data_IF_143123326581
#
_entry.id   IF_143123326581
#
_cell.length_a   1.000
_cell.length_b   1.000
_cell.length_c   1.000
_cell.angle_alpha   90.00
_cell.angle_beta   90.00
_cell.angle_gamma   90.00
#
_symmetry.space_group_name_H-M   'P 1'
#
loop_
_entity.id
_entity.type
_entity.pdbx_description
1 polymer ?
#
# COMPACT_ATOMS: atom_id res chain seq x y z
N UNK A 1 -34.26 -0.64 -20.59
CA UNK A 1 -33.66 -0.88 -22.09
C UNK A 1 -32.63 -0.41 -22.03
N UNK A 2 -31.17 -1.24 -22.01
CA UNK A 2 -29.88 -0.64 -22.27
C UNK A 2 -29.86 0.38 -23.68
N UNK A 3 -29.62 1.95 -23.59
CA UNK A 3 -29.96 2.63 -24.57
C UNK A 3 -28.33 2.33 -25.55
N UNK A 4 -27.98 1.33 -26.24
CA UNK A 4 -26.99 0.59 -27.11
C UNK A 4 -27.06 1.80 -28.41
N UNK A 5 -26.32 2.05 -28.49
CA UNK A 5 -25.66 2.94 -29.99
C UNK A 5 -24.77 2.30 -31.18
N UNK A 6 -25.23 2.53 -32.20
CA UNK A 6 -23.97 1.72 -32.80
C UNK A 6 -23.06 2.60 -33.68
N UNK A 7 -21.62 1.91 -33.49
CA UNK A 7 -20.44 2.73 -33.73
C UNK A 7 -19.67 1.58 -34.94
N UNK A 8 -18.77 2.66 -35.84
CA UNK A 8 -18.12 1.58 -36.89
C UNK A 8 -16.47 1.74 -36.27
N UNK A 9 -15.75 0.72 -36.31
CA UNK A 9 -14.81 0.73 -35.55
C UNK A 9 -13.31 1.17 -36.61
N UNK A 10 -12.76 2.09 -36.05
CA UNK A 10 -11.81 3.10 -37.01
C UNK A 10 -10.58 1.87 -37.62
N UNK A 11 -10.35 0.73 -36.85
CA UNK A 11 -9.34 -0.35 -37.13
C UNK A 11 -9.67 -1.47 -38.63
N UNK A 12 -10.80 -2.28 -37.91
CA UNK A 12 -11.22 -3.60 -38.70
C UNK A 12 -12.93 -2.65 -39.38
N UNK A 13 -13.14 -1.57 -39.70
CA UNK A 13 -14.14 -0.92 -40.21
C UNK A 13 -15.59 -1.65 -39.80
N UNK A 14 -15.63 -2.82 -38.92
CA UNK A 14 -16.85 -3.45 -37.99
C UNK A 14 -17.36 -2.43 -37.65
N UNK A 15 -18.89 -3.16 -37.93
CA UNK A 15 -19.76 -2.47 -36.80
C UNK A 15 -20.50 -3.16 -35.71
N UNK A 16 -20.46 -1.91 -34.28
CA UNK A 16 -20.74 -2.51 -33.32
C UNK A 16 -21.49 -1.86 -32.53
N UNK A 17 -21.81 -2.51 -31.19
CA UNK A 17 -22.80 -1.79 -30.30
C UNK A 17 -22.29 -1.63 -29.14
N UNK A 18 -22.67 -0.23 -28.52
CA UNK A 18 -22.13 -0.15 -27.02
C UNK A 18 -23.18 0.91 -26.61
N UNK A 19 -22.95 1.11 -24.94
CA UNK A 19 -23.60 2.16 -24.34
C UNK A 19 -23.02 3.39 -25.11
N UNK A 20 -24.28 4.52 -24.87
CA UNK A 20 -24.02 5.70 -25.47
C UNK A 20 -23.08 6.76 -24.17
N UNK A 21 -22.74 6.32 -22.88
CA UNK A 21 -21.63 6.68 -22.35
C UNK A 21 -20.52 6.15 -22.84
N UNK A 22 -20.31 5.06 -23.36
CA UNK A 22 -19.17 4.50 -23.42
C UNK A 22 -17.98 5.54 -25.07
N UNK A 23 -18.98 5.97 -25.24
CA UNK A 23 -18.38 7.49 -26.36
C UNK A 23 -18.33 8.89 -25.57
N UNK A 24 -18.68 9.14 -24.75
CA UNK A 24 -18.50 10.42 -23.57
C UNK A 24 -17.87 10.15 -22.91
N UNK A 25 -16.44 9.77 -22.60
CA UNK A 25 -15.61 9.67 -21.77
C UNK A 25 -15.05 11.27 -21.11
N UNK A 26 -14.61 11.44 -20.41
CA UNK A 26 -14.78 12.35 -19.38
C UNK A 26 -12.96 12.99 -19.85
N UNK A 27 -11.90 12.22 -20.34
CA UNK A 27 -10.90 12.14 -20.54
C UNK A 27 -10.51 12.59 -22.16
N UNK A 28 -11.24 13.02 -22.93
CA UNK A 28 -11.28 13.87 -24.31
C UNK A 28 -11.00 12.18 -25.13
N UNK A 29 -10.38 11.21 -24.68
CA UNK A 29 -9.42 10.09 -25.03
C UNK A 29 -10.01 8.88 -25.68
N UNK A 30 -10.45 8.28 -26.57
CA UNK A 30 -10.68 7.01 -27.27
C UNK A 30 -11.92 6.44 -26.76
N UNK A 31 -12.73 6.44 -26.28
CA UNK A 31 -13.67 5.93 -25.54
C UNK A 31 -15.21 5.56 -27.02
N UNK A 32 -15.02 4.87 -27.31
CA UNK A 32 -16.44 4.06 -28.32
C UNK A 32 -15.43 4.39 -29.77
N UNK A 33 -14.02 4.00 -30.04
CA UNK A 33 -13.65 4.45 -31.10
C UNK A 33 -13.45 2.68 -31.86
N UNK A 34 -13.10 1.91 -31.34
CA UNK A 34 -13.32 -0.04 -31.38
C UNK A 34 -13.59 -0.29 -31.13
N UNK A 35 -14.07 -1.33 -31.82
CA UNK A 35 -15.12 -2.85 -31.46
C UNK A 35 -14.32 -4.31 -30.36
N UNK A 36 -13.23 -3.97 -30.27
CA UNK A 36 -12.37 -4.55 -28.98
C UNK A 36 -10.91 -3.90 -28.99
N UNK A 37 -11.11 -4.70 -27.61
CA UNK A 37 -9.52 -4.47 -27.16
C UNK A 37 -8.19 -4.57 -27.90
N UNK A 38 -8.53 -5.37 -28.68
CA UNK A 38 -7.33 -5.78 -29.72
C UNK A 38 -7.49 -4.59 -31.04
N UNK A 39 -8.73 -4.21 -31.09
CA UNK A 39 -8.61 -2.94 -32.33
C UNK A 39 -7.62 -1.70 -31.81
N UNK A 40 -8.02 -1.94 -30.68
CA UNK A 40 -7.45 -0.26 -29.89
C UNK A 40 -5.81 -0.95 -29.48
N UNK A 41 -5.63 -1.69 -29.66
CA UNK A 41 -3.94 -2.31 -29.22
C UNK A 41 -3.34 -1.51 -30.65
N UNK A 42 -4.19 -2.09 -31.98
CA UNK A 42 -3.54 -1.98 -32.86
C UNK A 42 -3.42 -0.85 -33.12
N UNK A 43 -4.23 0.27 -33.13
CA UNK A 43 -3.96 1.50 -33.26
C UNK A 43 -3.09 2.81 -32.20
N UNK A 44 -2.82 1.79 -31.11
CA UNK A 44 -2.23 2.10 -30.11
C UNK A 44 -0.54 2.11 -30.77
N UNK A 45 -0.23 0.77 -31.06
CA UNK A 45 1.01 0.79 -31.92
C UNK A 45 0.94 1.29 -33.02
N UNK A 46 0.11 1.39 -34.03
CA UNK A 46 0.19 2.72 -34.89
C UNK A 46 0.59 4.17 -34.72
N UNK A 47 0.06 4.24 -33.87
CA UNK A 47 0.11 6.68 -33.20
C UNK A 47 1.60 6.10 -32.69
N UNK A 48 2.21 4.96 -31.63
CA UNK A 48 3.10 4.91 -31.02
C UNK A 48 4.33 4.29 -32.33
N UNK A 49 3.98 3.97 -33.48
CA UNK A 49 5.49 3.54 -34.36
C UNK A 49 5.58 4.58 -35.33
N UNK A 50 4.20 5.26 -35.63
CA UNK A 50 4.44 7.26 -35.69
C UNK A 50 4.73 8.14 -35.02
N UNK A 51 5.00 8.13 -33.64
CA UNK A 51 5.76 8.68 -32.92
C UNK A 51 6.90 8.44 -32.56
N UNK A 52 7.03 7.18 -32.96
CA UNK A 52 9.00 6.41 -33.16
C UNK A 52 9.39 7.00 -34.02
N UNK A 53 8.85 7.13 -35.31
CA UNK A 53 9.19 7.25 -36.67
C UNK A 53 9.96 8.76 -36.81
N UNK A 54 9.47 9.75 -35.80
CA UNK A 54 9.87 11.15 -35.91
C UNK A 54 10.99 11.33 -34.99
N UNK A 55 11.08 10.71 -33.95
CA UNK A 55 12.24 10.89 -33.26
C UNK A 55 13.59 9.56 -33.80
N UNK A 56 14.70 10.05 -33.68
CA UNK A 56 16.09 9.41 -34.13
C UNK A 56 16.45 9.10 -33.00
N UNK A 57 16.32 7.26 -33.26
CA UNK A 57 16.66 6.82 -31.60
C UNK A 57 18.21 6.99 -31.64
N UNK A 58 18.65 7.72 -30.58
CA UNK A 58 20.01 7.86 -29.98
C UNK A 58 20.68 6.85 -29.53
N UNK A 59 22.20 6.83 -30.51
CA UNK A 59 23.17 6.06 -30.75
C UNK A 59 23.30 5.13 -29.05
N UNK A 60 22.88 3.54 -29.71
CA UNK A 60 23.21 2.67 -28.37
C UNK A 60 24.84 2.78 -27.72
N UNK A 61 25.39 3.85 -27.06
CA UNK A 61 26.35 3.36 -26.25
C UNK A 61 26.34 2.40 -25.64
N UNK A 62 27.82 1.70 -25.78
CA UNK A 62 28.60 0.78 -25.13
C UNK A 62 27.73 0.19 -24.30
N UNK A 63 27.03 -0.57 -23.10
CA UNK A 63 26.18 -1.13 -21.98
C UNK A 63 27.56 -1.44 -21.20
N UNK A 64 27.96 -1.04 -20.20
CA UNK A 64 28.75 -0.92 -18.93
C UNK A 64 27.78 -1.94 -18.08
N UNK A 65 28.35 -3.11 -17.94
CA UNK A 65 27.55 -4.34 -16.96
C UNK A 65 27.50 -3.76 -15.65
N UNK A 66 28.42 -2.60 -15.24
CA UNK A 66 28.67 -1.84 -14.02
C UNK A 66 27.60 -0.82 -13.88
N UNK A 67 26.81 -0.24 -12.94
CA UNK A 67 25.97 0.57 -12.74
C UNK A 67 26.31 1.60 -11.70
N UNK A 68 27.37 2.38 -12.25
CA UNK A 68 27.23 3.44 -10.93
C UNK A 68 25.68 4.06 -10.10
N UNK A 69 26.04 4.21 -9.27
CA UNK A 69 24.29 5.11 -9.06
C UNK A 69 24.60 5.70 -7.61
N UNK A 70 23.66 6.66 -7.40
CA UNK A 70 23.22 7.55 -6.05
C UNK A 70 22.49 6.75 -5.43
N UNK A 71 22.67 6.29 -4.18
CA UNK A 71 21.31 5.86 -3.43
C UNK A 71 20.62 6.72 -3.38
N UNK A 72 19.13 6.39 -3.62
CA UNK A 72 18.03 7.57 -3.32
C UNK A 72 17.89 7.94 -1.83
N UNK A 73 18.44 7.48 -0.80
CA UNK A 73 18.17 7.47 0.46
C UNK A 73 19.10 8.11 1.38
N UNK A 74 20.49 7.32 1.08
CA UNK A 74 21.72 7.98 1.98
C UNK A 74 22.84 8.46 0.79
N UNK A 75 22.35 8.75 -0.59
CA UNK A 75 22.99 9.82 -1.39
C UNK A 75 24.57 9.32 -2.11
N UNK A 76 25.16 7.69 -1.47
CA UNK A 76 26.44 7.28 -1.29
C UNK A 76 26.17 6.47 -2.88
N UNK A 77 27.40 6.36 -3.67
CA UNK A 77 27.91 6.16 -4.53
C UNK A 77 27.53 4.68 -4.30
N UNK A 78 26.61 3.74 -5.10
CA UNK A 78 26.93 1.82 -5.56
C UNK A 78 27.12 1.75 -6.75
N UNK A 79 27.53 0.22 -6.63
CA UNK A 79 27.52 -0.56 -7.77
C UNK A 79 26.26 -0.92 -8.08
N UNK A 80 25.17 -0.29 -8.72
CA UNK A 80 24.15 -1.50 -8.91
C UNK A 80 23.85 -3.08 -9.71
N UNK A 81 23.30 -3.67 -9.01
CA UNK A 81 22.76 -4.80 -9.57
C UNK A 81 22.46 -4.65 -11.38
N UNK A 82 21.71 -3.79 -11.40
CA UNK A 82 20.61 -3.56 -12.39
C UNK A 82 20.64 -2.36 -12.96
N UNK A 83 20.50 -1.97 -13.85
CA UNK A 83 20.00 -0.16 -14.67
C UNK A 83 18.94 0.15 -13.76
N UNK A 84 18.33 -0.52 -13.33
CA UNK A 84 16.99 0.14 -12.31
C UNK A 84 17.24 0.38 -10.85
N UNK A 85 18.57 -0.12 -10.07
CA UNK A 85 18.93 -0.32 -8.52
C UNK A 85 18.84 0.95 -8.55
N UNK A 86 18.30 1.38 -7.26
CA UNK A 86 17.62 2.80 -6.83
C UNK A 86 18.31 2.89 -5.27
N UNK A 87 19.26 1.69 -4.70
CA UNK A 87 19.01 1.67 -3.62
C UNK A 87 20.42 1.13 -3.06
N UNK A 88 21.20 1.30 -2.17
CA UNK A 88 22.64 0.50 -2.33
C UNK A 88 22.88 -0.40 -1.17
N UNK A 89 21.51 -0.91 -0.79
CA UNK A 89 21.56 -1.84 0.30
C UNK A 89 19.88 -1.87 0.57
N UNK A 90 19.76 -3.31 1.20
CA UNK A 90 18.11 -3.70 1.60
C UNK A 90 17.76 -2.76 2.42
N UNK A 91 18.61 -2.58 3.65
CA UNK A 91 18.13 -1.18 4.62
C UNK A 91 17.74 0.04 3.97
N UNK A 92 18.58 0.12 2.78
CA UNK A 92 17.99 1.85 2.24
C UNK A 92 16.66 1.33 1.43
N UNK A 93 16.56 0.58 0.95
CA UNK A 93 15.13 0.26 0.43
C UNK A 93 14.01 -0.21 1.91
N UNK A 94 14.65 -0.67 2.26
CA UNK A 94 13.38 -1.21 3.53
C UNK A 94 12.96 0.29 4.25
N UNK A 95 14.27 1.67 4.04
CA UNK A 95 13.45 2.68 4.55
C UNK A 95 12.16 2.83 4.06
N UNK A 96 12.67 3.22 2.16
CA UNK A 96 11.89 4.03 1.48
C UNK A 96 10.70 2.72 1.75
N UNK A 97 10.22 1.75 1.65
CA UNK A 97 9.16 0.77 1.58
C UNK A 97 8.93 1.31 3.09
N UNK A 98 9.00 1.52 4.12
CA UNK A 98 8.29 1.83 5.46
C UNK A 98 7.04 3.49 5.26
N UNK A 99 8.72 4.41 4.33
CA UNK A 99 8.08 5.62 4.56
C UNK A 99 6.57 5.72 3.35
N UNK A 100 7.16 4.80 2.48
CA UNK A 100 6.02 4.57 1.33
C UNK A 100 4.32 3.90 2.15
N UNK A 101 5.07 3.06 2.83
CA UNK A 101 3.55 2.19 4.02
C UNK A 101 3.61 3.36 5.20
N UNK A 102 3.86 4.27 5.46
CA UNK A 102 3.13 4.93 6.69
C UNK A 102 2.45 6.38 5.46
N UNK A 103 2.88 6.39 5.14
CA UNK A 103 2.01 7.96 3.69
C UNK A 103 1.26 7.06 3.45
N UNK A 104 0.97 5.52 3.25
CA UNK A 104 -0.25 5.01 2.83
C UNK A 104 -1.25 4.99 3.79
N UNK A 105 -0.96 5.30 5.06
CA UNK A 105 -1.79 4.69 6.12
C UNK A 105 -2.32 3.32 6.50
N UNK A 106 -3.11 2.76 5.56
CA UNK A 106 -3.91 1.47 5.37
C UNK A 106 -2.93 0.36 4.99
N UNK A 107 -1.18 0.90 4.36
CA UNK A 107 -0.84 -0.64 4.39
C UNK A 107 0.61 -1.36 5.29
N UNK A 108 0.64 -0.54 6.33
CA UNK A 108 1.40 -1.29 6.84
C UNK A 108 0.08 -2.12 8.03
N UNK A 109 -0.88 -1.88 8.44
CA UNK A 109 -1.64 -2.86 8.83
C UNK A 109 -2.20 -3.94 7.79
N UNK A 110 -1.86 -3.79 6.71
CA UNK A 110 -2.49 -4.50 5.74
C UNK A 110 -1.60 -5.85 5.54
N UNK A 111 -0.07 -5.33 5.02
CA UNK A 111 1.54 -5.83 5.68
C UNK A 111 1.03 -6.66 6.06
N UNK A 112 1.09 -6.21 7.37
CA UNK A 112 1.32 -6.89 8.93
C UNK A 112 0.10 -8.13 8.89
N UNK A 113 -1.16 -8.05 8.91
CA UNK A 113 -2.34 -8.66 8.26
C UNK A 113 -2.37 -9.68 7.01
N UNK A 114 -1.28 -9.51 6.21
CA UNK A 114 -1.37 -10.30 5.12
C UNK A 114 -1.10 -12.01 5.55
N UNK A 115 -1.95 -12.98 5.16
CA UNK A 115 -1.81 -14.35 5.23
C UNK A 115 -1.77 -14.45 3.76
N UNK A 116 -0.10 -15.46 3.75
CA UNK A 116 0.59 -15.81 2.63
C UNK A 116 1.16 -17.07 3.22
N UNK A 117 0.83 -18.19 2.42
CA UNK A 117 0.82 -19.29 2.76
C UNK A 117 0.83 -20.26 3.83
N UNK A 118 -0.08 -19.82 4.61
CA UNK A 118 -0.94 -20.50 5.45
C UNK A 118 -0.13 -19.68 6.80
N UNK A 119 0.46 -18.62 6.58
CA UNK A 119 0.98 -18.09 8.03
C UNK A 119 0.76 -15.93 7.56
N UNK A 120 0.54 -15.52 8.81
CA UNK A 120 0.14 -14.31 9.11
C UNK A 120 1.75 -13.56 8.49
N UNK A 121 1.90 -12.81 7.62
CA UNK A 121 3.47 -11.84 7.16
C UNK A 121 3.80 -11.53 8.57
N UNK A 122 3.23 -10.58 9.19
CA UNK A 122 3.07 -9.49 10.49
C UNK A 122 3.02 -9.91 11.60
N UNK A 123 3.00 -11.19 12.18
CA UNK A 123 3.30 -12.21 13.12
C UNK A 123 4.58 -11.40 13.71
N UNK A 124 5.46 -11.34 13.28
CA UNK A 124 7.03 -10.26 13.75
C UNK A 124 6.34 -8.84 14.10
N UNK A 125 5.82 -7.79 13.03
CA UNK A 125 5.46 -6.64 13.31
C UNK A 125 4.84 -6.77 14.37
N UNK A 126 3.61 -7.82 14.79
CA UNK A 126 3.07 -7.73 16.32
C UNK A 126 3.77 -7.69 17.20
N UNK A 127 4.62 -8.66 16.97
CA UNK A 127 5.36 -9.11 18.66
C UNK A 127 6.24 -7.62 18.93
N UNK A 128 7.04 -7.18 17.67
CA UNK A 128 8.07 -6.04 17.72
C UNK A 128 7.11 -4.77 18.10
N UNK A 129 5.44 -4.42 17.69
CA UNK A 129 5.12 -3.46 18.03
C UNK A 129 4.79 -3.43 19.76
N UNK A 130 4.40 -4.95 19.67
CA UNK A 130 3.62 -5.14 21.32
C UNK A 130 5.16 -4.83 22.39
N UNK A 131 6.74 -5.32 22.18
CA UNK A 131 7.80 -5.14 22.78
C UNK A 131 8.06 -3.28 22.43
N UNK A 132 7.48 -2.57 21.53
CA UNK A 132 7.78 -1.08 21.50
C UNK A 132 7.00 -0.87 22.08
N UNK A 133 5.34 -1.09 22.47
CA UNK A 133 4.63 -0.17 23.43
C UNK A 133 4.81 -1.15 25.01
N UNK A 134 5.06 -1.69 25.35
CA UNK A 134 6.10 -2.12 26.77
C UNK A 134 6.91 -1.17 26.78
N UNK A 135 8.08 -0.98 26.25
CA UNK A 135 9.19 -0.29 26.04
C UNK A 135 8.69 1.35 26.68
N UNK A 136 7.95 2.12 25.38
CA UNK A 136 7.33 3.14 25.62
C UNK A 136 6.22 3.40 26.62
N UNK A 137 5.26 2.55 26.93
CA UNK A 137 3.91 2.73 27.79
C UNK A 137 3.89 1.95 28.98
N UNK A 138 4.96 1.00 29.56
CA UNK A 138 4.79 -0.10 30.07
C UNK A 138 4.01 -1.48 29.95
N UNK A 139 4.29 -2.43 30.97
CA UNK A 139 3.55 -3.42 30.74
C UNK A 139 1.86 -3.65 31.45
N UNK A 140 1.19 -2.04 31.58
CA UNK A 140 0.28 -2.25 31.75
C UNK A 140 -0.60 -1.61 31.15
N UNK A 141 -1.95 -2.22 31.33
CA UNK A 141 -3.60 -2.16 30.14
C UNK A 141 -3.90 -0.71 30.56
N UNK A 142 -3.64 0.17 29.25
CA UNK A 142 -4.11 1.86 29.34
C UNK A 142 -5.59 2.12 29.85
N UNK A 143 -6.43 0.72 29.56
CA UNK A 143 -7.72 0.95 29.86
C UNK A 143 -8.14 0.74 32.02
N UNK A 144 -7.72 -0.88 31.95
CA UNK A 144 -7.75 -1.04 32.98
C UNK A 144 -6.57 -1.33 34.47
N UNK A 145 -5.56 -0.42 33.98
CA UNK A 145 -4.25 -0.48 34.18
C UNK A 145 -3.60 -1.38 35.66
N UNK A 146 -3.84 -3.05 34.71
CA UNK A 146 -3.22 -4.22 35.34
C UNK A 146 -2.45 -4.32 34.27
N UNK A 147 -1.34 -5.33 34.63
CA UNK A 147 -0.49 -5.92 33.67
C UNK A 147 -1.12 -6.85 32.53
N UNK A 148 -0.22 -6.47 31.58
CA UNK A 148 -0.86 -7.52 30.13
C UNK A 148 0.78 -8.20 29.86
N UNK A 149 0.18 -9.40 30.26
CA UNK A 149 1.50 -10.68 29.86
C UNK A 149 1.48 -10.68 28.00
N UNK A 150 2.63 -10.40 27.77
CA UNK A 150 2.80 -10.52 25.96
C UNK A 150 2.70 -11.23 25.29
N UNK A 151 2.88 -12.71 26.31
CA UNK A 151 3.50 -13.86 25.83
C UNK A 151 1.83 -14.43 25.73
N UNK A 152 1.01 -14.29 26.20
CA UNK A 152 -0.58 -15.07 26.01
C UNK A 152 -0.54 -14.55 24.78
N UNK A 153 -1.57 -15.96 24.22
CA UNK A 153 -2.67 -15.89 23.06
C UNK A 153 -3.78 -14.80 22.98
N UNK A 154 -3.56 -13.72 22.56
CA UNK A 154 -4.80 -13.11 22.34
C UNK A 154 -5.81 -13.48 21.50
N UNK A 155 -7.08 -13.15 21.83
CA UNK A 155 -7.90 -13.10 20.37
C UNK A 155 -9.20 -14.30 21.02
N UNK A 156 -10.20 -14.50 20.48
CA UNK A 156 -11.60 -15.41 20.44
C UNK A 156 -10.95 -16.64 20.56
N UNK A 157 -9.81 -17.30 20.20
CA UNK A 157 -9.23 -18.78 20.22
C UNK A 157 -8.28 -18.44 21.70
N UNK A 158 -7.84 -17.34 22.58
CA UNK A 158 -6.90 -16.76 23.14
C UNK A 158 -7.67 -16.59 24.37
N UNK A 159 -6.59 -16.13 25.44
CA UNK A 159 -7.32 -15.04 26.22
C UNK A 159 -7.92 -14.08 26.43
N UNK A 160 -8.89 -13.58 26.78
CA UNK A 160 -9.20 -12.28 27.20
C UNK A 160 -8.03 -11.10 27.81
N UNK A 161 -7.13 -12.09 28.86
CA UNK A 161 -5.98 -10.84 29.33
C UNK A 161 -4.67 -11.04 28.44
N UNK A 162 -4.94 -11.37 27.29
CA UNK A 162 -3.93 -11.58 26.29
C UNK A 162 -3.38 -10.47 26.15
N UNK A 163 -2.66 -9.87 24.78
CA UNK A 163 -1.95 -8.47 24.48
C UNK A 163 -2.68 -7.83 23.72
N UNK A 164 -3.46 -6.54 23.39
CA UNK A 164 -3.98 -6.06 22.41
C UNK A 164 -3.62 -4.74 22.07
N UNK A 165 -3.83 -4.76 20.92
CA UNK A 165 -2.93 -2.68 20.70
C UNK A 165 -4.45 -2.12 20.34
N UNK A 166 -4.63 -1.12 20.95
CA UNK A 166 -6.47 -0.38 20.93
C UNK A 166 -5.66 1.18 20.35
N UNK A 167 -6.62 1.72 19.55
CA UNK A 167 -6.25 2.57 18.83
C UNK A 167 -7.48 4.30 20.01
N UNK A 168 -6.17 4.88 20.56
CA UNK A 168 -6.97 5.83 21.25
C UNK A 168 -8.38 6.72 20.50
N UNK A 169 -8.01 6.87 19.23
CA UNK A 169 -8.67 7.48 18.47
C UNK A 169 -9.23 5.94 17.34
N UNK A 170 -10.76 5.67 17.52
CA UNK A 170 -11.06 4.64 17.27
C UNK A 170 -10.81 5.04 15.32
N UNK A 171 -10.49 3.21 14.90
CA UNK A 171 -10.50 3.47 13.14
C UNK A 171 -11.96 4.12 12.64
N UNK A 172 -13.03 4.33 13.07
CA UNK A 172 -14.29 4.53 12.20
C UNK A 172 -14.24 5.94 12.96
N UNK A 173 -13.78 6.40 14.06
CA UNK A 173 -13.57 8.15 13.90
C UNK A 173 -12.46 8.81 13.26
N UNK A 174 -11.58 7.62 12.36
CA UNK A 174 -10.32 8.85 11.92
C UNK A 174 -9.06 8.65 12.50
N UNK A 175 -9.17 7.96 13.38
CA UNK A 175 -7.91 7.93 13.94
C UNK A 175 -7.01 6.69 13.41
N UNK A 176 -5.54 7.22 13.13
CA UNK A 176 -4.67 7.11 12.46
C UNK A 176 -4.10 5.23 13.03
N UNK A 177 -3.30 4.61 12.25
CA UNK A 177 -2.22 3.51 12.96
C UNK A 177 -0.77 3.80 13.34
N UNK A 178 -0.66 4.85 13.45
CA UNK A 178 0.35 5.75 13.79
C UNK A 178 0.98 5.46 15.61
N UNK A 179 1.96 4.81 15.67
CA UNK A 179 2.50 4.58 17.28
C UNK A 179 1.55 5.31 18.42
N UNK A 180 1.76 6.48 18.14
CA UNK A 180 1.20 7.90 18.70
C UNK A 180 -0.32 7.54 19.44
N UNK A 181 -1.08 6.70 18.06
CA UNK A 181 -2.83 6.68 18.51
C UNK A 181 -2.95 5.44 18.87
N UNK A 182 -1.62 4.29 19.32
CA UNK A 182 -1.99 3.09 19.59
C UNK A 182 -1.45 2.99 21.05
N UNK A 183 -1.77 2.29 21.50
CA UNK A 183 -1.64 1.69 22.91
C UNK A 183 -1.85 -0.06 23.61
N UNK A 184 -1.15 -0.07 24.90
CA UNK A 184 -1.14 -1.48 24.91
C UNK A 184 -2.22 -2.13 26.07
N UNK A 185 -3.30 -2.70 25.19
CA UNK A 185 -4.50 -3.02 26.28
C UNK A 185 -4.52 -4.71 26.33
N UNK A 186 -5.54 -5.13 27.00
CA UNK A 186 -5.91 -6.69 27.25
C UNK A 186 -6.99 -6.81 26.13
N UNK A 187 -7.08 -7.73 25.37
CA UNK A 187 -8.15 -7.89 24.06
C UNK A 187 -9.21 -8.01 24.71
N UNK A 188 -9.76 -8.29 26.17
CA UNK A 188 -11.22 -8.42 26.37
C UNK A 188 -11.75 -6.83 26.63
N UNK A 189 -10.24 -6.00 27.07
CA UNK A 189 -10.98 -4.48 27.62
C UNK A 189 -10.92 -3.73 26.36
N UNK A 190 -10.50 -4.32 25.54
CA UNK A 190 -10.26 -3.52 23.71
C UNK A 190 -11.49 -3.77 23.71
N UNK A 191 -11.69 -4.71 23.47
CA UNK A 191 -13.13 -5.35 22.87
C UNK A 191 -14.45 -4.70 23.60
N UNK A 192 -14.43 -4.76 24.83
CA UNK A 192 -15.63 -4.01 25.41
C UNK A 192 -15.66 -2.93 25.02
N UNK A 193 -14.38 -1.67 24.94
CA UNK A 193 -14.49 -0.65 24.67
C UNK A 193 -15.19 -0.40 23.60
N UNK A 194 -14.46 -1.05 22.22
CA UNK A 194 -14.98 -1.21 20.91
C UNK A 194 -14.80 0.26 20.23
N UNK A 195 -15.71 1.00 19.93
CA UNK A 195 -15.80 2.39 19.18
C UNK A 195 -15.68 3.82 20.09
N UNK A 196 -16.07 3.00 21.31
CA UNK A 196 -16.45 4.37 22.62
C UNK A 196 -14.56 4.78 22.44
N UNK A 197 -14.67 5.89 23.25
CA UNK A 197 -13.80 6.98 22.99
C UNK A 197 -13.54 7.84 21.64
N UNK A 198 -12.51 8.60 21.90
CA UNK A 198 -11.70 9.74 20.78
C UNK A 198 -11.22 10.93 21.51
N UNK A 199 -11.89 11.55 22.86
CA UNK A 199 -11.24 12.37 23.30
C UNK A 199 -10.63 12.10 24.67
N UNK A 200 -9.82 11.26 24.34
CA UNK A 200 -8.60 10.83 24.96
C UNK A 200 -7.20 11.77 24.27
N UNK A 201 -6.27 12.23 25.28
CA UNK A 201 -5.29 12.91 24.82
C UNK A 201 -4.30 12.08 24.13
N UNK A 202 -3.21 12.39 23.28
CA UNK A 202 -2.62 11.21 22.61
C UNK A 202 -1.77 11.35 23.67
N UNK A 203 -0.53 10.47 23.64
CA UNK A 203 0.50 10.40 24.76
C UNK A 203 1.77 11.58 24.12
N UNK A 204 2.08 12.59 25.00
CA UNK A 204 3.36 13.19 24.16
C UNK A 204 4.16 12.03 24.36
N UNK A 205 4.78 12.21 23.03
CA UNK A 205 6.00 11.03 22.59
C UNK A 205 7.09 12.32 22.30
N UNK A 206 8.09 12.58 23.63
CA UNK A 206 9.10 13.13 23.43
C UNK A 206 10.63 12.26 23.43
#
# INVERSE_FOLDING_TARGET
>A
MSNRVRGQCEICGAEFYRKASDFKRRDGNTGGRFCSKKCQGVWISREAASARAATPKPPKSPRSRVWFRKCKVCGRLFCGRSPSACYCSDECRYLVQLEVARQRGNGLYAAATEYVDGQYRGANYRKGLLIYLVERDGDRCAICHRRVDITLKSGTRGSRRGPSVDHIIPRSKGGSDDPVNLRLTHWGCNQKRGNRGGNEQLALVG
#
